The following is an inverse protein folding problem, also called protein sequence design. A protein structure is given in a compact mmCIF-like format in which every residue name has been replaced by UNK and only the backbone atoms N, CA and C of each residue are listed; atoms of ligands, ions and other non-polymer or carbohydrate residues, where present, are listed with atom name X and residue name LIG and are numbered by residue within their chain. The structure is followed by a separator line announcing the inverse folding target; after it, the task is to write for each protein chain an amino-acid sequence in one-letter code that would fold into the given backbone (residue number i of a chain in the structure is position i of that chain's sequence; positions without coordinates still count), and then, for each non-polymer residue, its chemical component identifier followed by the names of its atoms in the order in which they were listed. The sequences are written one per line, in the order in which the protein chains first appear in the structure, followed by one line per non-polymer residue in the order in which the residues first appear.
data_IF_553436532048
#
_entry.id   IF_553436532048
#
_cell.length_a   1.000
_cell.length_b   1.000
_cell.length_c   1.000
_cell.angle_alpha   90.00
_cell.angle_beta   90.00
_cell.angle_gamma   90.00
#
_symmetry.space_group_name_H-M   'P 1'
#
loop_
_entity.id
_entity.type
_entity.pdbx_description
1 polymer ?
#
# COMPACT_ATOMS: atom_id res chain seq x y z
N UNK A 1 5.60 12.68 -4.68
CA UNK A 1 4.70 12.21 -4.26
C UNK A 1 3.23 12.51 -5.03
N UNK A 2 3.05 11.77 -6.38
CA UNK A 2 1.96 11.93 -6.89
C UNK A 2 0.56 11.36 -6.14
N UNK A 3 -0.31 12.05 -4.91
CA UNK A 3 -0.92 11.76 -4.90
C UNK A 3 -2.30 11.87 -5.33
N UNK A 4 -2.96 11.21 -5.81
CA UNK A 4 -3.78 11.68 -6.65
C UNK A 4 -5.37 11.47 -5.17
N UNK A 5 -6.00 13.39 -5.29
CA UNK A 5 -6.30 13.41 -4.56
C UNK A 5 -7.90 13.25 -4.24
N UNK A 6 -8.46 12.43 -5.94
CA UNK A 6 -9.65 11.57 -6.10
C UNK A 6 -9.89 10.19 -4.82
N UNK A 7 -8.67 9.75 -4.21
CA UNK A 7 -8.42 8.65 -3.16
C UNK A 7 -8.29 9.35 -1.72
N UNK A 8 -8.74 10.56 -1.71
CA UNK A 8 -8.06 10.90 -0.05
C UNK A 8 -9.88 11.60 0.54
N UNK A 9 -9.99 11.07 1.37
CA UNK A 9 -10.99 11.68 2.60
C UNK A 9 -10.65 11.66 4.14
N UNK A 10 -11.41 12.55 4.43
CA UNK A 10 -11.35 12.91 5.80
C UNK A 10 -11.60 11.28 7.16
N UNK A 11 -11.37 11.50 7.86
CA UNK A 11 -12.08 10.49 9.31
C UNK A 11 -13.45 10.37 9.52
N UNK A 12 -13.57 11.79 9.57
CA UNK A 12 -15.06 11.94 10.13
C UNK A 12 -16.31 11.49 8.57
N UNK A 13 -15.14 11.84 6.99
CA UNK A 13 -16.06 11.30 5.93
C UNK A 13 -16.31 10.16 6.14
N UNK A 14 -15.27 9.04 6.02
CA UNK A 14 -15.27 7.84 6.03
C UNK A 14 -16.13 7.07 6.89
N UNK A 15 -16.22 7.71 8.58
CA UNK A 15 -17.00 7.12 10.06
C UNK A 15 -18.61 7.62 9.29
N UNK A 16 -19.07 8.95 8.57
CA UNK A 16 -20.20 9.10 8.00
C UNK A 16 -20.98 8.31 7.17
N UNK A 17 -20.00 7.79 6.35
CA UNK A 17 -20.17 7.34 4.40
C UNK A 17 -19.26 5.95 4.08
N UNK A 18 -19.47 5.41 5.43
CA UNK A 18 -18.04 4.26 5.16
C UNK A 18 -18.72 3.38 3.89
N UNK A 19 -19.95 2.80 3.29
CA UNK A 19 -19.86 2.54 2.50
C UNK A 19 -19.96 2.72 1.40
N UNK A 20 -20.03 4.15 1.23
CA UNK A 20 -19.65 5.38 -0.31
C UNK A 20 -18.65 4.93 -0.52
N UNK A 21 -17.54 5.16 0.79
CA UNK A 21 -15.91 5.52 0.81
C UNK A 21 -15.60 3.56 0.68
N UNK A 22 -15.77 2.56 0.64
CA UNK A 22 -15.32 1.14 0.51
C UNK A 22 -15.95 1.06 -0.92
N UNK A 23 -17.23 1.56 -1.68
CA UNK A 23 -17.31 1.28 -3.17
C UNK A 23 -16.16 2.26 -3.84
N UNK A 24 -15.62 3.42 -3.42
CA UNK A 24 -14.69 4.10 -4.03
C UNK A 24 -13.35 3.24 -4.00
N UNK A 25 -12.71 2.55 -2.79
CA UNK A 25 -11.50 1.53 -2.67
C UNK A 25 -12.10 0.55 -3.92
N UNK A 26 -13.16 -0.07 -3.71
CA UNK A 26 -13.47 -1.50 -4.51
C UNK A 26 -12.80 -0.45 -6.19
N UNK A 27 -13.15 0.40 -6.36
CA UNK A 27 -12.93 1.04 -7.95
C UNK A 27 -11.54 1.30 -8.04
N UNK A 28 -11.12 2.31 -7.20
CA UNK A 28 -9.96 3.05 -7.31
C UNK A 28 -8.66 2.41 -7.02
N UNK A 29 -9.11 1.34 -6.37
CA UNK A 29 -8.09 0.11 -5.41
C UNK A 29 -7.64 0.00 -4.24
N UNK A 30 -7.58 2.04 -3.99
CA UNK A 30 -7.13 2.05 -2.41
C UNK A 30 -7.84 3.82 -2.50
N UNK A 31 -8.25 4.03 -0.78
CA UNK A 31 -8.50 5.47 -0.59
C UNK A 31 -7.85 5.50 0.38
N UNK A 32 -7.17 6.69 0.64
CA UNK A 32 -6.41 7.13 1.97
C UNK A 32 -7.13 7.90 3.16
N UNK A 33 -7.64 7.66 4.23
CA UNK A 33 -7.70 8.59 5.06
C UNK A 33 -7.16 9.56 5.74
N UNK A 34 -7.61 10.85 6.08
CA UNK A 34 -6.81 11.92 6.55
C UNK A 34 -7.49 11.64 7.69
N UNK A 35 -6.78 11.87 9.27
CA UNK A 35 -6.89 11.68 10.60
C UNK A 35 -6.34 13.41 10.76
N UNK A 36 -6.72 14.74 10.75
CA UNK A 36 -5.95 16.20 11.43
C UNK A 36 -5.07 16.71 10.59
N UNK A 37 -5.54 16.13 9.24
CA UNK A 37 -4.88 16.63 8.24
C UNK A 37 -3.89 16.25 7.97
N UNK A 38 -3.51 14.94 8.09
CA UNK A 38 -2.44 14.10 8.19
C UNK A 38 -2.86 12.14 7.91
N UNK A 39 -2.22 12.15 6.55
CA UNK A 39 -2.68 10.88 6.19
C UNK A 39 -2.42 9.77 7.31
N UNK A 40 -3.40 9.14 8.08
CA UNK A 40 -3.62 8.13 8.74
C UNK A 40 -3.63 6.67 8.48
N UNK A 41 -5.06 6.57 8.04
CA UNK A 41 -5.16 4.70 7.66
C UNK A 41 -5.57 5.11 5.73
N UNK A 42 -4.95 3.81 5.31
CA UNK A 42 -5.93 2.98 4.15
C UNK A 42 -6.94 2.28 3.71
N UNK A 43 -7.77 2.40 3.03
CA UNK A 43 -8.74 1.54 2.90
C UNK A 43 -8.52 0.43 1.83
N UNK A 44 -9.03 -0.46 1.67
CA UNK A 44 -8.41 -1.72 0.30
C UNK A 44 -9.20 -2.50 -0.11
N UNK A 45 -9.70 -2.96 -0.48
CA UNK A 45 -10.20 -4.32 -0.89
C UNK A 45 -9.30 -5.45 -0.98
N UNK A 46 -9.19 -6.17 -0.26
CA UNK A 46 -8.66 -7.37 0.68
C UNK A 46 -8.04 -8.65 -0.75
N UNK A 47 -9.46 -8.56 -1.27
CA UNK A 47 -9.54 -9.75 -2.56
C UNK A 47 -8.53 -9.28 -3.94
N UNK A 48 -8.94 -7.91 -4.22
CA UNK A 48 -7.91 -7.41 -4.88
C UNK A 48 -6.52 -6.79 -4.58
N UNK A 49 -6.34 -6.92 -3.40
CA UNK A 49 -4.90 -6.42 -2.85
C UNK A 49 -3.64 -7.55 -2.39
N UNK A 50 -3.03 -7.48 -3.74
CA UNK A 50 -2.20 -8.88 -3.76
C UNK A 50 -0.71 -8.81 -2.54
N UNK A 51 -0.35 -7.54 -2.14
CA UNK A 51 0.55 -7.44 -1.21
C UNK A 51 -0.14 -7.97 0.07
N UNK A 52 -1.41 -8.19 0.29
CA UNK A 52 -2.11 -8.05 1.88
C UNK A 52 -2.07 -10.03 1.51
N UNK A 53 -2.07 -10.26 0.23
CA UNK A 53 -2.57 -11.83 -0.05
C UNK A 53 -1.43 -12.61 -0.05
N UNK A 54 0.27 -11.59 -0.13
CA UNK A 54 1.44 -12.65 0.18
C UNK A 54 1.52 -13.11 1.44
N UNK A 55 1.72 -13.99 1.43
CA UNK A 55 2.89 -14.93 2.68
C UNK A 55 3.78 -14.09 3.25
N UNK A 56 4.46 -14.51 4.42
CA UNK A 56 5.48 -13.44 5.30
C UNK A 56 6.62 -14.42 4.06
N UNK A 57 6.66 -15.85 3.61
CA UNK A 57 7.93 -16.03 3.22
C UNK A 57 8.18 -15.01 1.74
N UNK A 58 7.23 -14.76 0.53
CA UNK A 58 7.05 -14.23 -0.40
C UNK A 58 7.24 -12.52 0.01
N UNK A 59 6.76 -12.12 0.78
CA UNK A 59 6.80 -10.40 1.21
C UNK A 59 8.87 -10.81 1.50
N UNK A 60 9.19 -11.67 2.27
CA UNK A 60 10.63 -11.69 2.04
C UNK A 60 11.16 -11.81 0.96
N UNK A 61 11.05 -12.57 0.28
CA UNK A 61 11.63 -13.00 -1.47
C UNK A 61 11.67 -11.71 -1.85
N UNK A 62 10.48 -11.25 -1.85
CA UNK A 62 10.15 -9.61 -2.59
C UNK A 62 11.04 -8.50 -2.14
N UNK A 63 11.42 -8.47 -1.01
CA UNK A 63 12.30 -7.40 -0.08
C UNK A 63 14.03 -8.03 -0.42
N UNK A 64 14.19 -9.36 -0.53
CA UNK A 64 14.84 -9.77 -0.64
C UNK A 64 15.58 -9.62 -2.35
N UNK A 65 15.03 -9.77 -3.07
CA UNK A 65 15.28 -9.24 -4.33
C UNK A 65 15.14 -7.65 -4.69
N UNK A 66 14.38 -7.49 -4.12
CA UNK A 66 14.80 -5.77 -3.92
C UNK A 66 16.41 -5.07 -4.18
N UNK A 67 16.63 -5.80 -2.35
CA UNK A 67 18.15 -5.24 -1.66
C UNK A 67 18.86 -5.94 -3.05
N UNK A 68 18.89 -7.24 -3.07
CA UNK A 68 19.86 -7.83 -3.57
C UNK A 68 20.29 -7.19 -5.53
N UNK A 69 19.00 -6.56 -5.39
CA UNK A 69 19.07 -5.61 -7.03
C UNK A 69 20.00 -4.13 -6.94
N UNK A 70 19.43 -3.72 -5.64
CA UNK A 70 20.28 -2.07 -5.75
C UNK A 70 21.48 -2.61 -5.16
N UNK A 71 22.10 -3.47 -4.49
CA UNK A 71 23.32 -3.59 -3.68
C UNK A 71 23.92 -4.97 -4.74
N UNK A 72 23.52 -5.12 -5.90
CA UNK A 72 24.31 -6.13 -6.75
C UNK A 72 25.73 -6.13 -6.99
N UNK A 73 26.23 -5.03 -7.30
CA UNK A 73 28.12 -5.41 -7.24
C UNK A 73 28.43 -5.77 -5.58
N UNK A 74 27.89 -5.40 -4.75
CA UNK A 74 28.41 -5.55 -3.32
C UNK A 74 28.30 -7.01 -2.89
N UNK A 75 27.00 -7.54 -3.30
CA UNK A 75 27.31 -9.10 -3.26
C UNK A 75 27.58 -10.10 -4.22
N UNK A 76 28.23 -9.24 -5.65
CA UNK A 76 29.13 -9.90 -6.50
C UNK A 76 30.62 -10.39 -6.11
N UNK A 77 31.02 -8.93 -5.15
CA UNK A 77 32.22 -9.38 -4.92
C UNK A 77 32.45 -9.80 -3.13
N UNK A 78 30.77 -10.21 -2.71
CA UNK A 78 31.11 -10.85 -1.40
C UNK A 78 31.16 -12.44 -1.77
N UNK A 79 30.66 -13.01 -3.28
CA UNK A 79 30.66 -14.17 -3.47
C UNK A 79 31.87 -14.62 -4.17
N UNK A 80 32.55 -13.62 -4.22
CA UNK A 80 34.21 -14.14 -5.03
C UNK A 80 34.86 -14.56 -3.48
#
# INVERSE_FOLDING_TARGET
MNIDTSQIVSISEANQNFSRVARAADRLGTVIIFKNNTPKYKLVDIEQDTEIQMTDDEKIDFVAARILREYRKAFEELAK
#
